data_IF_700365553122
#
_entry.id   IF_700365553122
#
_cell.length_a   1.000
_cell.length_b   1.000
_cell.length_c   1.000
_cell.angle_alpha   90.00
_cell.angle_beta   90.00
_cell.angle_gamma   90.00
#
_symmetry.space_group_name_H-M   'P 1'
#
loop_
_entity.id
_entity.type
_entity.pdbx_description
1 polymer ?
#
# COMPACT_ATOMS: atom_id res chain seq x y z
N UNK A 1 -13.46 16.36 -58.50
CA UNK A 1 -12.82 17.69 -57.42
C UNK A 1 -13.53 16.86 -55.94
N UNK A 2 -13.52 15.80 -55.43
CA UNK A 2 -13.80 15.45 -53.83
C UNK A 2 -12.16 15.25 -53.17
N UNK A 3 -12.48 15.97 -51.95
CA UNK A 3 -11.26 16.30 -51.30
C UNK A 3 -10.96 15.03 -50.13
N UNK A 4 -9.91 14.60 -49.91
CA UNK A 4 -9.08 14.08 -48.52
C UNK A 4 -9.35 13.42 -48.08
N UNK A 5 -9.57 12.59 -47.40
CA UNK A 5 -8.88 11.84 -46.90
C UNK A 5 -9.22 11.92 -45.33
N UNK A 6 -8.99 10.40 -44.60
CA UNK A 6 -9.78 9.93 -43.36
C UNK A 6 -8.61 10.78 -42.35
N UNK A 7 -9.14 11.35 -41.32
CA UNK A 7 -7.73 11.43 -40.49
C UNK A 7 -8.58 10.63 -39.19
N UNK A 8 -7.91 9.65 -38.87
CA UNK A 8 -7.72 9.09 -37.22
C UNK A 8 -7.92 10.18 -36.63
N UNK A 9 -9.08 10.60 -35.88
CA UNK A 9 -8.90 11.83 -34.73
C UNK A 9 -7.90 11.06 -33.50
N UNK A 10 -6.41 11.60 -33.71
CA UNK A 10 -5.95 11.72 -32.12
C UNK A 10 -6.76 12.21 -30.95
N UNK A 11 -7.24 11.20 -29.86
CA UNK A 11 -7.66 12.00 -28.55
C UNK A 11 -7.36 13.06 -28.33
N UNK A 12 -8.22 13.55 -28.05
CA UNK A 12 -7.85 14.58 -27.21
C UNK A 12 -7.21 14.53 -25.98
N UNK A 13 -6.35 15.76 -25.58
CA UNK A 13 -5.60 16.00 -24.16
C UNK A 13 -6.62 15.61 -22.87
N UNK A 14 -7.81 16.08 -22.74
CA UNK A 14 -8.84 15.94 -21.90
C UNK A 14 -9.50 14.35 -22.27
N UNK A 15 -9.41 13.66 -23.01
CA UNK A 15 -9.93 12.28 -23.22
C UNK A 15 -8.17 11.43 -23.02
N UNK A 16 -7.49 11.56 -22.61
CA UNK A 16 -5.94 10.78 -22.36
C UNK A 16 -5.82 10.99 -20.77
N UNK A 17 -6.10 12.53 -20.62
CA UNK A 17 -6.24 12.47 -19.10
C UNK A 17 -7.35 12.20 -17.96
N UNK A 18 -8.76 11.94 -18.71
CA UNK A 18 -9.61 11.05 -17.89
C UNK A 18 -9.32 9.32 -18.08
N UNK A 19 -8.61 8.88 -19.04
CA UNK A 19 -8.03 7.59 -19.29
C UNK A 19 -7.34 6.89 -18.20
N UNK A 20 -5.97 8.29 -17.84
CA UNK A 20 -5.26 7.51 -16.89
C UNK A 20 -5.64 8.16 -15.66
N UNK A 21 -6.23 8.87 -15.05
CA UNK A 21 -6.77 8.93 -13.85
C UNK A 21 -7.76 7.56 -13.47
N UNK A 22 -8.85 7.35 -14.54
CA UNK A 22 -9.47 6.45 -14.41
C UNK A 22 -9.09 4.85 -14.54
N UNK A 23 -7.54 4.75 -15.24
CA UNK A 23 -6.91 3.41 -14.76
C UNK A 23 -6.18 3.51 -13.51
N UNK A 24 -6.06 4.66 -13.13
CA UNK A 24 -5.10 4.93 -11.70
C UNK A 24 -6.21 4.58 -10.67
N UNK A 25 -7.05 4.73 -10.91
CA UNK A 25 -8.23 4.57 -9.37
C UNK A 25 -8.42 2.83 -9.79
N UNK A 26 -8.76 2.72 -10.55
CA UNK A 26 -8.36 1.08 -10.48
C UNK A 26 -7.64 0.16 -9.71
N UNK A 27 -6.80 0.08 -9.75
CA UNK A 27 -5.46 -0.07 -9.29
C UNK A 27 -4.95 0.06 -7.62
N UNK A 28 -5.97 0.72 -7.45
CA UNK A 28 -5.74 1.27 -5.51
C UNK A 28 -6.06 -0.08 -4.79
N UNK A 29 -7.04 -1.16 -5.05
CA UNK A 29 -7.43 -2.09 -4.29
C UNK A 29 -6.30 -3.14 -4.01
N UNK A 30 -5.56 -3.09 -3.25
CA UNK A 30 -4.53 -4.71 -2.73
C UNK A 30 -4.96 -5.54 -3.66
N UNK A 31 -4.26 -6.54 -4.16
CA UNK A 31 -4.55 -7.87 -4.48
C UNK A 31 -5.73 -8.80 -4.03
N UNK A 32 -5.83 -8.41 -2.88
CA UNK A 32 -6.47 -9.23 -1.71
C UNK A 32 -8.05 -8.25 -1.81
N UNK A 33 -8.27 -7.18 -2.55
CA UNK A 33 -9.73 -6.61 -2.43
C UNK A 33 -9.75 -6.15 -1.37
N UNK A 34 -9.12 -5.58 -0.23
CA UNK A 34 -9.66 -5.66 0.94
C UNK A 34 -9.22 -3.75 0.98
N UNK A 35 -9.87 -2.92 1.69
CA UNK A 35 -9.74 -1.63 2.15
C UNK A 35 -8.30 -1.33 2.84
N UNK A 36 -7.32 -0.38 2.27
CA UNK A 36 -6.37 -0.17 3.54
C UNK A 36 -6.78 1.14 4.52
N UNK A 37 -6.44 0.64 5.29
CA UNK A 37 -7.15 1.90 6.79
C UNK A 37 -6.02 2.52 7.30
N UNK A 38 -4.95 2.37 6.89
CA UNK A 38 -3.35 3.06 7.19
C UNK A 38 -2.39 2.65 6.26
N UNK A 39 -1.73 4.01 5.89
CA UNK A 39 -0.47 4.07 5.47
C UNK A 39 0.69 4.18 6.23
N UNK A 40 2.07 3.66 6.61
CA UNK A 40 2.75 3.85 7.34
C UNK A 40 4.15 3.93 6.90
N UNK A 41 4.91 4.79 6.72
CA UNK A 41 6.13 4.80 5.86
C UNK A 41 7.18 4.84 6.95
N UNK A 42 8.31 4.05 6.82
CA UNK A 42 9.55 3.16 7.45
C UNK A 42 10.93 4.42 6.30
N UNK A 43 12.01 4.66 7.43
CA UNK A 43 13.27 4.98 6.74
C UNK A 43 13.86 5.98 6.57
N UNK A 44 14.63 6.79 6.29
CA UNK A 44 14.98 8.07 6.31
C UNK A 44 14.73 8.71 5.20
N UNK A 45 14.34 8.60 3.97
CA UNK A 45 14.44 8.49 2.25
C UNK A 45 12.17 8.87 2.79
N UNK A 46 12.13 8.67 3.34
CA UNK A 46 10.38 8.64 3.30
C UNK A 46 9.88 10.59 4.00
N UNK A 47 10.70 10.36 4.50
CA UNK A 47 10.62 11.82 4.99
C UNK A 47 10.19 13.05 3.37
N UNK A 48 11.19 12.78 2.69
CA UNK A 48 10.93 13.45 1.80
C UNK A 48 9.46 13.80 1.23
N UNK A 49 8.91 15.18 0.90
CA UNK A 49 7.67 15.11 0.65
C UNK A 49 6.67 14.01 -0.95
N UNK A 50 7.64 14.18 -1.58
CA UNK A 50 7.65 13.96 -3.03
C UNK A 50 7.17 12.21 -2.69
N UNK A 51 8.32 11.58 -2.21
CA UNK A 51 8.12 10.18 -1.56
C UNK A 51 6.77 9.71 -0.85
N UNK A 52 6.11 10.98 0.01
CA UNK A 52 4.80 11.12 0.92
C UNK A 52 3.82 10.84 0.13
N UNK A 53 3.78 11.64 -0.85
CA UNK A 53 2.67 12.48 -2.00
C UNK A 53 2.49 10.93 -2.68
N UNK A 54 3.80 10.50 -3.62
CA UNK A 54 3.31 9.54 -4.47
C UNK A 54 2.87 7.75 -3.95
N UNK A 55 3.31 8.35 -2.19
CA UNK A 55 2.76 6.72 -1.42
C UNK A 55 1.23 6.90 -1.40
N UNK A 56 1.15 7.68 -1.01
CA UNK A 56 -0.47 8.32 -0.47
C UNK A 56 -1.15 8.22 -1.69
N UNK A 57 -0.67 8.64 -2.79
CA UNK A 57 -1.91 8.68 -4.38
C UNK A 57 -2.15 6.91 -4.56
N UNK A 58 -0.71 6.13 -4.38
CA UNK A 58 -0.54 5.08 -4.63
C UNK A 58 -1.89 4.08 -3.59
N UNK A 59 -1.26 4.12 -2.48
CA UNK A 59 -2.27 3.70 -1.61
C UNK A 59 -3.49 3.93 -1.37
N UNK A 60 -4.15 5.12 -1.87
CA UNK A 60 -5.53 5.88 -1.41
C UNK A 60 -5.86 6.30 -0.29
N UNK A 61 -4.56 6.20 0.23
CA UNK A 61 -4.80 6.34 1.84
C UNK A 61 -3.92 7.35 2.33
N UNK A 62 -4.01 8.12 3.44
CA UNK A 62 -2.74 9.25 3.44
C UNK A 62 -1.90 8.93 4.74
N UNK A 63 -0.82 9.60 4.45
CA UNK A 63 0.06 8.61 5.56
C UNK A 63 0.19 9.61 6.59
N UNK A 64 0.75 7.90 7.61
CA UNK A 64 -0.09 8.32 9.53
C UNK A 64 1.48 9.11 9.77
N UNK A 65 1.34 10.44 10.73
CA UNK A 65 2.31 10.79 11.32
C UNK A 65 2.53 10.25 12.50
N UNK A 66 1.98 9.55 13.20
CA UNK A 66 2.26 9.01 14.69
C UNK A 66 2.93 8.10 14.70
N UNK A 67 4.04 7.26 13.98
CA UNK A 67 5.43 6.84 14.03
C UNK A 67 6.62 7.24 13.53
N UNK A 68 7.05 7.03 14.45
CA UNK A 68 8.75 7.96 13.68
C UNK A 68 9.34 6.86 12.85
N UNK A 69 9.26 6.88 11.45
CA UNK A 69 9.98 6.27 10.39
C UNK A 69 11.64 5.88 11.00
N UNK A 70 12.02 6.53 12.01
CA UNK A 70 13.90 6.40 12.16
C UNK A 70 14.25 4.98 13.03
N UNK A 71 12.61 5.19 14.05
CA UNK A 71 12.80 4.48 15.35
C UNK A 71 11.70 3.03 15.13
N UNK A 72 11.05 3.52 14.49
CA UNK A 72 9.96 2.23 14.38
C UNK A 72 10.49 0.80 14.31
N UNK A 73 11.55 0.52 13.39
CA UNK A 73 12.03 -0.53 13.27
C UNK A 73 12.92 -1.13 14.87
N UNK A 74 13.89 -0.22 15.20
CA UNK A 74 14.45 -0.26 16.46
C UNK A 74 13.38 -1.01 17.27
N UNK A 75 12.27 -0.05 17.73
CA UNK A 75 11.40 -0.19 18.49
C UNK A 75 10.87 -1.86 18.60
N UNK A 76 10.58 -1.92 16.91
CA UNK A 76 9.98 -2.98 16.94
C UNK A 76 10.86 -4.18 16.97
N UNK A 77 12.03 -4.34 16.96
CA UNK A 77 13.19 -5.54 17.10
C UNK A 77 12.87 -5.62 18.49
N UNK A 78 13.25 -4.73 19.66
CA UNK A 78 13.30 -4.39 21.14
C UNK A 78 11.66 -5.39 21.25
N UNK A 79 11.09 -5.11 21.38
CA UNK A 79 9.52 -5.57 21.77
C UNK A 79 9.91 -6.89 20.87
N UNK A 80 9.92 -7.68 20.13
CA UNK A 80 9.95 -9.21 19.49
C UNK A 80 11.04 -9.49 20.50
N UNK A 81 12.34 -9.05 20.82
CA UNK A 81 13.19 -9.71 21.61
C UNK A 81 12.41 -9.83 22.90
N UNK A 82 11.86 -8.68 23.53
CA UNK A 82 10.91 -9.18 25.11
C UNK A 82 9.95 -10.54 25.13
N UNK A 83 9.38 -10.62 23.45
CA UNK A 83 8.24 -11.74 23.57
C UNK A 83 9.34 -12.65 23.30
N UNK A 84 10.41 -13.54 22.92
CA UNK A 84 11.13 -13.88 22.83
C UNK A 84 11.71 -14.31 24.15
N UNK A 85 11.89 -13.49 25.37
CA UNK A 85 12.48 -13.68 26.49
C UNK A 85 11.18 -13.80 27.34
N UNK A 86 10.26 -13.98 26.73
CA UNK A 86 8.93 -13.79 28.10
C UNK A 86 8.67 -13.04 28.76
N UNK A 87 9.41 -11.68 28.61
CA UNK A 87 9.02 -10.40 28.97
C UNK A 87 7.85 -9.49 28.90
N UNK A 88 7.49 -9.88 27.90
CA UNK A 88 6.36 -8.90 27.59
C UNK A 88 5.18 -10.53 26.39
N UNK A 89 4.00 -10.79 27.06
CA UNK A 89 3.05 -11.29 27.02
C UNK A 89 1.34 -10.54 26.52
N UNK A 90 0.83 -11.55 25.69
CA UNK A 90 -0.39 -11.45 25.11
C UNK A 90 -0.03 -10.48 23.80
N UNK A 91 0.78 -10.59 23.16
CA UNK A 91 1.40 -10.22 21.93
C UNK A 91 1.87 -11.83 20.83
N UNK A 92 0.78 -12.15 20.01
CA UNK A 92 1.22 -12.89 18.69
C UNK A 92 2.12 -11.92 17.71
N UNK A 93 3.21 -12.44 16.94
CA UNK A 93 3.15 -12.45 15.59
C UNK A 93 3.42 -13.71 14.90
N UNK A 94 2.50 -13.60 13.46
CA UNK A 94 2.44 -14.68 12.44
C UNK A 94 3.35 -14.58 11.53
N UNK A 95 3.92 -15.03 10.71
CA UNK A 95 4.86 -15.21 9.48
C UNK A 95 3.43 -15.64 8.36
N UNK A 96 4.05 -14.90 7.26
CA UNK A 96 2.43 -15.40 6.52
C UNK A 96 2.29 -16.85 6.28
N UNK A 97 3.16 -17.94 6.52
CA UNK A 97 2.96 -19.35 6.15
C UNK A 97 1.83 -19.55 7.62
N UNK A 98 2.40 -19.03 8.79
CA UNK A 98 1.63 -19.09 10.20
C UNK A 98 0.29 -18.95 9.58
N UNK A 99 0.30 -17.68 9.72
CA UNK A 99 -0.96 -17.32 8.97
C UNK A 99 -1.89 -17.92 8.12
N UNK A 100 -1.55 -18.24 7.02
CA UNK A 100 -2.03 -19.04 6.10
C UNK A 100 -2.23 -20.53 6.68
N UNK A 101 -1.61 -20.91 7.46
CA UNK A 101 -1.84 -22.64 8.13
C UNK A 101 -2.89 -22.20 9.16
N UNK A 102 -2.77 -21.50 9.81
CA UNK A 102 -4.24 -20.93 10.51
C UNK A 102 -5.30 -20.72 10.19
N UNK A 103 -5.15 -20.26 8.80
CA UNK A 103 -6.40 -19.54 8.04
C UNK A 103 -7.05 -21.21 7.41
N UNK A 104 -6.38 -22.06 7.11
CA UNK A 104 -6.59 -22.90 6.40
C UNK A 104 -7.30 -24.01 7.50
N UNK A 105 -6.47 -24.49 8.78
CA UNK A 105 -7.35 -24.92 10.10
C UNK A 105 -8.16 -24.66 10.09
N UNK A 106 -8.66 -23.54 10.51
CA UNK A 106 -10.05 -23.10 10.85
C UNK A 106 -11.13 -23.01 9.58
N UNK A 107 -10.88 -23.32 9.14
CA UNK A 107 -12.13 -24.24 7.50
C UNK A 107 -12.01 -25.44 7.74
N UNK A 108 -11.41 -25.78 8.33
CA UNK A 108 -11.78 -27.68 9.18
C UNK A 108 -12.37 -28.23 9.97
N UNK A 109 -12.71 -27.33 11.06
CA UNK A 109 -13.48 -26.76 11.74
C UNK A 109 -14.80 -26.35 11.26
#
# INVERSE_FOLDING_TARGET
QKQVGGRSSEPSPGDMARTSEGEFERSRALPTGRPLDALVMVGGMSKMLGVRKLAANLAGVDVRRTVDPMEAVARGAALQAAVVEGLATGLAVEDSWQAQLRLAYAKLE
#
